data_IF_971738023291
#
_entry.id   IF_971738023291
#
_cell.length_a   1.000
_cell.length_b   1.000
_cell.length_c   1.000
_cell.angle_alpha   90.00
_cell.angle_beta   90.00
_cell.angle_gamma   90.00
#
_symmetry.space_group_name_H-M   'P 1'
#
loop_
_entity.id
_entity.type
_entity.pdbx_description
1 polymer ?
#
# COMPACT_ATOMS: atom_id res chain seq x y z
N UNK A 1 -13.88 -26.71 21.04
CA UNK A 1 -14.52 -25.30 22.17
C UNK A 1 -13.81 -24.16 21.01
N UNK A 2 -15.07 -23.06 20.71
CA UNK A 2 -14.30 -21.92 19.62
C UNK A 2 -13.49 -21.21 20.50
N UNK A 3 -12.88 -19.96 20.39
CA UNK A 3 -12.41 -19.21 21.25
C UNK A 3 -13.42 -17.91 21.10
N UNK A 4 -13.61 -17.48 22.12
CA UNK A 4 -14.41 -16.47 22.60
C UNK A 4 -14.63 -15.21 21.16
N UNK A 5 -15.69 -14.89 20.80
CA UNK A 5 -15.40 -13.66 19.92
C UNK A 5 -14.61 -12.28 20.16
N UNK A 6 -13.84 -12.15 21.55
CA UNK A 6 -13.17 -11.39 21.92
C UNK A 6 -12.08 -11.31 21.58
N UNK A 7 -11.61 -12.57 21.75
CA UNK A 7 -10.61 -13.01 21.44
C UNK A 7 -10.36 -12.97 19.60
N UNK A 8 -11.16 -12.97 18.82
CA UNK A 8 -11.55 -13.03 17.63
C UNK A 8 -11.19 -11.69 16.98
N UNK A 9 -12.00 -10.78 17.68
CA UNK A 9 -12.01 -9.48 17.01
C UNK A 9 -10.61 -9.06 17.47
N UNK A 10 -9.62 -8.90 18.67
CA UNK A 10 -8.44 -8.80 19.10
C UNK A 10 -7.64 -8.94 18.13
N UNK A 11 -7.84 -10.57 17.69
CA UNK A 11 -6.71 -10.79 16.57
C UNK A 11 -6.59 -10.05 15.69
N UNK A 12 -8.13 -10.01 14.54
CA UNK A 12 -8.23 -9.26 13.58
C UNK A 12 -7.62 -7.86 13.40
N UNK A 13 -7.98 -7.21 14.53
CA UNK A 13 -7.57 -5.88 14.70
C UNK A 13 -6.13 -5.79 14.89
N UNK A 14 -5.30 -6.79 14.93
CA UNK A 14 -4.02 -6.59 14.95
C UNK A 14 -3.36 -6.89 13.58
N UNK A 15 -4.52 -7.54 12.43
CA UNK A 15 -3.84 -8.29 11.61
C UNK A 15 -3.60 -6.69 10.39
N UNK A 16 -3.04 -6.76 9.41
CA UNK A 16 -2.73 -6.18 8.22
C UNK A 16 -4.09 -6.06 7.61
N UNK A 17 -4.65 -4.68 7.15
CA UNK A 17 -5.84 -4.69 6.50
C UNK A 17 -5.40 -4.33 4.86
N UNK A 18 -6.28 -5.26 4.35
CA UNK A 18 -6.21 -5.07 2.46
C UNK A 18 -7.43 -5.32 2.17
N UNK A 19 -7.30 -4.11 1.26
CA UNK A 19 -9.13 -4.35 0.18
C UNK A 19 -8.56 -4.87 -0.51
N UNK A 20 -9.33 -5.24 -1.28
CA UNK A 20 -9.53 -6.27 -2.70
C UNK A 20 -10.44 -5.67 -4.00
N UNK A 21 -10.08 -4.91 -4.80
CA UNK A 21 -11.12 -4.90 -5.86
C UNK A 21 -11.04 -5.07 -7.02
N UNK A 22 -12.45 -5.99 -7.25
CA UNK A 22 -12.12 -7.13 -8.54
C UNK A 22 -13.63 -7.40 -8.76
N UNK A 23 -14.25 -6.82 -10.26
CA UNK A 23 -15.61 -7.11 -10.45
C UNK A 23 -15.96 -8.13 -10.57
N UNK A 24 -15.26 -9.44 -10.81
CA UNK A 24 -15.27 -10.72 -11.14
C UNK A 24 -15.71 -11.59 -9.68
N UNK A 25 -16.78 -11.89 -9.43
CA UNK A 25 -17.13 -11.93 -7.93
C UNK A 25 -16.42 -13.67 -7.69
N UNK A 26 -15.90 -14.49 -8.68
CA UNK A 26 -15.17 -15.66 -8.51
C UNK A 26 -13.77 -15.44 -7.92
N UNK A 27 -13.26 -14.69 -8.93
CA UNK A 27 -11.92 -14.14 -8.44
C UNK A 27 -12.14 -13.24 -7.07
N UNK A 28 -12.73 -12.42 -6.91
CA UNK A 28 -12.60 -11.71 -5.60
C UNK A 28 -12.78 -12.85 -4.57
N UNK A 29 -13.48 -13.65 -4.38
CA UNK A 29 -13.74 -14.26 -3.55
C UNK A 29 -12.79 -15.51 -3.22
N UNK A 30 -12.15 -15.86 -4.44
CA UNK A 30 -11.05 -16.57 -4.35
C UNK A 30 -10.08 -15.91 -3.40
N UNK A 31 -9.18 -15.04 -4.23
CA UNK A 31 -8.67 -13.38 -3.78
C UNK A 31 -8.53 -13.67 -2.03
N UNK A 32 -10.13 -13.05 -1.53
CA UNK A 32 -11.10 -13.32 -0.54
C UNK A 32 -10.06 -14.38 0.62
N UNK A 33 -10.62 -15.33 0.52
CA UNK A 33 -9.88 -16.58 1.14
C UNK A 33 -9.02 -17.12 1.09
N UNK A 34 -8.06 -17.10 -0.17
CA UNK A 34 -6.68 -17.42 0.06
C UNK A 34 -6.28 -16.39 0.84
N UNK A 35 -6.24 -14.86 1.32
CA UNK A 35 -5.31 -13.66 1.99
C UNK A 35 -6.01 -14.02 3.59
N UNK A 36 -6.88 -14.53 4.11
CA UNK A 36 -8.32 -13.85 5.11
C UNK A 36 -7.57 -14.93 6.46
N UNK A 37 -6.27 -15.45 5.74
CA UNK A 37 -5.57 -16.16 7.13
C UNK A 37 -4.74 -15.50 7.70
N UNK A 38 -4.27 -14.52 7.23
CA UNK A 38 -3.15 -13.66 7.68
C UNK A 38 -3.26 -11.96 6.97
N UNK A 39 -4.52 -11.74 6.76
CA UNK A 39 -4.99 -10.82 6.96
C UNK A 39 -6.31 -10.21 6.90
N UNK A 40 -6.65 -8.94 7.69
CA UNK A 40 -8.10 -8.42 7.21
C UNK A 40 -8.44 -7.84 6.36
N UNK A 41 -9.62 -8.34 5.96
CA UNK A 41 -9.72 -8.05 4.05
C UNK A 41 -11.07 -7.50 3.84
N UNK A 42 -11.00 -6.52 3.34
CA UNK A 42 -11.92 -5.91 2.75
C UNK A 42 -12.53 -6.02 1.10
N UNK A 43 -13.29 -6.05 0.74
CA UNK A 43 -13.41 -6.46 -0.76
C UNK A 43 -15.13 -5.46 -1.53
N UNK A 44 -14.26 -5.24 -2.62
CA UNK A 44 -15.65 -4.32 -3.06
C UNK A 44 -15.51 -4.35 -5.00
N UNK A 45 -16.86 -4.62 -5.50
CA UNK A 45 -16.46 -5.31 -7.30
C UNK A 45 -15.91 -3.89 -8.21
N UNK A 46 -15.77 -2.38 -7.60
CA UNK A 46 -15.43 -1.51 -8.66
C UNK A 46 -14.47 -0.81 -7.37
N UNK A 47 -13.83 0.85 -8.59
CA UNK A 47 -13.23 2.18 -7.71
C UNK A 47 -13.79 2.62 -7.43
N UNK A 48 -15.16 2.73 -7.57
CA UNK A 48 -16.04 3.83 -6.59
C UNK A 48 -16.29 3.41 -4.94
N UNK A 49 -16.98 2.31 -5.01
CA UNK A 49 -17.14 1.62 -3.76
C UNK A 49 -15.61 1.70 -2.82
N UNK A 50 -14.67 1.37 -3.66
CA UNK A 50 -13.08 1.33 -2.83
C UNK A 50 -12.54 2.80 -2.25
N UNK A 51 -13.29 3.53 -3.03
CA UNK A 51 -12.69 4.91 -2.35
C UNK A 51 -13.83 4.98 -1.10
N UNK A 52 -14.87 4.99 -0.99
CA UNK A 52 -15.42 5.05 0.41
C UNK A 52 -14.90 3.71 0.94
N UNK A 53 -14.60 2.65 1.00
CA UNK A 53 -14.49 1.57 2.15
C UNK A 53 -13.04 2.25 2.48
N UNK A 54 -12.01 2.46 1.45
CA UNK A 54 -10.30 3.02 1.90
C UNK A 54 -10.79 4.17 3.42
N UNK A 55 -11.83 5.20 3.27
CA UNK A 55 -12.11 6.25 3.95
C UNK A 55 -12.32 5.83 5.37
N UNK A 56 -13.10 4.73 5.63
CA UNK A 56 -13.46 3.86 6.62
C UNK A 56 -12.63 2.82 7.25
N UNK A 57 -12.34 2.07 6.55
CA UNK A 57 -11.39 0.67 6.67
C UNK A 57 -9.56 1.17 6.54
N UNK A 58 -9.32 2.28 6.24
CA UNK A 58 -7.75 2.48 6.20
C UNK A 58 -7.32 2.02 6.01
N UNK A 59 -7.01 1.00 4.70
CA UNK A 59 -6.33 -0.34 4.01
C UNK A 59 -4.70 -0.22 4.42
N UNK A 60 -3.78 -1.27 4.56
CA UNK A 60 -2.69 -0.62 4.94
C UNK A 60 -2.05 -1.03 2.99
N UNK A 61 -2.95 -1.94 2.27
CA UNK A 61 -2.72 -1.99 1.00
C UNK A 61 -3.71 -2.28 0.08
N UNK A 62 -3.74 -1.90 -1.33
CA UNK A 62 -4.81 -1.82 -2.19
C UNK A 62 -4.34 -3.23 -3.19
N UNK A 63 -5.35 -3.93 -3.61
CA UNK A 63 -5.18 -4.90 -4.83
C UNK A 63 -6.34 -4.47 -5.46
N UNK A 64 -5.82 -4.24 -6.69
CA UNK A 64 -7.36 -3.89 -7.63
C UNK A 64 -6.81 -4.37 -9.03
N UNK A 65 -7.88 -4.72 -9.69
CA UNK A 65 -7.64 -5.66 -10.98
C UNK A 65 -7.98 -4.14 -11.95
N UNK A 66 -7.33 -3.67 -12.85
CA UNK A 66 -7.55 -2.86 -13.94
C UNK A 66 -8.50 -2.63 -14.72
N UNK A 67 -8.98 -3.43 -15.17
CA UNK A 67 -10.24 -3.43 -16.29
C UNK A 67 -11.35 -4.02 -15.02
N UNK A 68 -12.38 -2.71 -15.13
CA UNK A 68 -13.49 -3.22 -13.73
C UNK A 68 -14.62 -1.66 -14.78
N UNK A 69 -16.12 -2.02 -14.34
CA UNK A 69 -16.95 -1.35 -14.35
C UNK A 69 -16.92 0.33 -13.73
N UNK A 70 -17.69 1.40 -14.33
CA UNK A 70 -17.47 2.43 -13.29
C UNK A 70 -16.04 3.15 -12.99
N UNK A 71 -15.33 2.57 -12.67
CA UNK A 71 -14.22 2.91 -12.32
C UNK A 71 -13.06 2.29 -12.24
N UNK A 72 -12.21 2.15 -13.12
CA UNK A 72 -11.21 0.83 -13.17
C UNK A 72 -9.91 1.41 -12.31
N UNK A 73 -8.89 0.04 -12.00
CA UNK A 73 -7.69 0.28 -11.07
C UNK A 73 -6.80 1.29 -11.13
N UNK A 74 -6.62 1.83 -12.68
CA UNK A 74 -5.26 2.72 -12.90
C UNK A 74 -6.24 4.02 -12.57
N UNK A 75 -7.74 4.16 -12.95
CA UNK A 75 -8.12 5.76 -12.34
C UNK A 75 -8.02 5.69 -10.50
N UNK A 76 -8.69 4.41 -10.28
CA UNK A 76 -8.73 4.63 -8.32
C UNK A 76 -7.27 5.02 -8.11
N UNK A 77 -6.28 4.21 -8.70
CA UNK A 77 -4.92 4.54 -8.50
C UNK A 77 -4.42 5.63 -8.18
N UNK A 78 -4.24 6.51 -9.63
CA UNK A 78 -4.10 7.99 -9.97
C UNK A 78 -4.79 8.68 -8.81
N UNK A 79 -6.12 8.46 -8.32
CA UNK A 79 -6.93 9.16 -7.34
C UNK A 79 -6.24 8.77 -6.45
N UNK A 80 -5.47 7.65 -5.57
CA UNK A 80 -5.03 7.50 -4.57
C UNK A 80 -4.13 7.90 -4.43
N UNK A 81 -3.24 7.78 -5.22
CA UNK A 81 -1.68 8.72 -5.25
C UNK A 81 -1.78 9.93 -5.18
N UNK A 82 -2.96 10.84 -5.83
CA UNK A 82 -3.01 12.17 -6.12
C UNK A 82 -3.68 12.82 -4.82
N UNK A 83 -4.41 12.26 -3.92
CA UNK A 83 -4.83 12.64 -2.29
C UNK A 83 -3.74 12.01 -1.19
N UNK A 84 -3.76 13.57 -0.35
CA UNK A 84 -2.21 13.95 0.30
C UNK A 84 -3.02 12.70 1.84
N UNK A 85 -4.04 12.05 1.95
CA UNK A 85 -4.48 11.77 2.98
C UNK A 85 -4.41 10.13 2.45
N UNK A 86 -4.42 9.58 1.65
CA UNK A 86 -4.26 8.29 1.32
C UNK A 86 -3.08 8.30 0.04
N UNK A 87 -2.38 8.97 -0.29
CA UNK A 87 -0.91 8.69 -1.26
C UNK A 87 -0.49 7.67 -0.83
N UNK A 88 0.04 7.89 0.73
CA UNK A 88 0.59 6.74 1.57
C UNK A 88 0.55 5.14 1.33
N UNK A 89 -1.21 4.74 0.97
CA UNK A 89 -1.55 3.72 0.60
C UNK A 89 -0.74 2.72 -0.69
N UNK A 90 -0.23 1.45 -0.93
CA UNK A 90 0.57 0.80 -1.41
C UNK A 90 -0.47 0.30 -2.12
N UNK A 91 -0.51 0.48 -3.64
CA UNK A 91 -1.42 -0.38 -4.42
C UNK A 91 -0.82 -1.33 -5.55
N UNK A 92 -0.82 -2.45 -5.64
CA UNK A 92 -1.15 -3.72 -6.32
C UNK A 92 -1.99 -3.55 -7.79
N UNK A 93 -1.55 -3.33 -9.06
CA UNK A 93 -2.65 -3.83 -9.72
C UNK A 93 -2.15 -4.88 -10.30
N UNK A 94 -3.22 -6.12 -10.72
CA UNK A 94 -3.83 -6.93 -11.48
C UNK A 94 -4.04 -6.43 -12.81
N UNK A 95 -3.38 -7.15 -13.72
CA UNK A 95 -3.36 -6.83 -15.45
C UNK A 95 -3.93 -7.78 -16.21
N UNK A 96 -4.35 -8.07 -17.32
CA UNK A 96 -3.81 -9.15 -17.93
C UNK A 96 -2.87 -9.05 -18.95
N UNK A 97 -2.11 -10.35 -19.23
CA UNK A 97 -1.63 -10.92 -20.19
C UNK A 97 -1.14 -10.33 -21.46
N UNK A 98 -0.33 -9.27 -21.90
CA UNK A 98 -0.37 -8.50 -23.03
C UNK A 98 -0.61 -6.96 -23.09
N UNK A 99 -1.25 -6.28 -21.93
CA UNK A 99 -1.48 -5.36 -21.68
C UNK A 99 -0.13 -3.94 -21.82
N UNK A 100 0.77 -4.07 -22.16
CA UNK A 100 1.78 -3.47 -22.48
C UNK A 100 2.05 -1.73 -21.99
N UNK A 101 0.79 -1.24 -23.00
CA UNK A 101 0.04 0.29 -22.76
C UNK A 101 -0.41 0.09 -21.04
N UNK A 102 -0.94 -0.29 -20.85
CA UNK A 102 -1.41 0.38 -19.67
C UNK A 102 -0.39 -0.18 -18.35
N UNK A 103 0.01 -1.20 -18.71
CA UNK A 103 1.66 -1.79 -17.99
C UNK A 103 2.66 -0.04 -18.01
N UNK A 104 2.47 0.65 -18.60
CA UNK A 104 3.89 1.71 -19.35
C UNK A 104 2.55 3.17 -18.65
N UNK A 105 1.84 3.09 -18.91
CA UNK A 105 0.45 3.84 -18.73
C UNK A 105 0.34 4.07 -17.07
N UNK A 106 0.60 2.93 -16.48
CA UNK A 106 0.35 2.80 -15.28
C UNK A 106 1.68 2.70 -14.15
N UNK A 107 2.77 2.34 -14.81
CA UNK A 107 4.14 3.32 -14.19
C UNK A 107 3.94 4.59 -13.92
N UNK A 108 4.01 5.13 -14.77
CA UNK A 108 3.59 7.09 -14.80
C UNK A 108 2.65 7.32 -13.39
N UNK A 109 1.79 6.26 -13.23
CA UNK A 109 0.25 6.48 -12.09
C UNK A 109 0.88 6.38 -10.70
N UNK A 110 2.55 5.81 -10.80
CA UNK A 110 2.75 5.25 -9.31
C UNK A 110 2.38 4.34 -8.80
N UNK A 111 1.51 3.37 -9.19
CA UNK A 111 1.28 1.80 -8.07
C UNK A 111 2.63 0.98 -8.08
N UNK A 112 2.31 0.64 -6.94
CA UNK A 112 3.89 0.16 -6.24
C UNK A 112 4.14 -1.49 -6.68
N UNK A 113 3.56 -2.17 -6.89
CA UNK A 113 3.37 -3.22 -8.01
C UNK A 113 2.64 -3.56 -9.22
N UNK A 114 2.70 -4.55 -10.31
CA UNK A 114 1.95 -4.92 -10.95
C UNK A 114 1.85 -6.11 -11.21
N UNK A 115 1.13 -7.23 -11.11
CA UNK A 115 0.55 -8.55 -11.20
C UNK A 115 -0.19 -9.00 -12.21
N UNK A 116 0.59 -9.51 -13.46
CA UNK A 116 -0.22 -9.76 -14.71
C UNK A 116 -0.85 -11.76 -14.71
N UNK A 117 -1.93 -11.23 -14.98
CA UNK A 117 -2.66 -12.40 -14.80
C UNK A 117 -2.68 -13.46 -16.04
N UNK A 118 -2.63 -15.11 -16.06
CA UNK A 118 -2.76 -15.58 -14.80
C UNK A 118 -1.44 -15.25 -14.06
N UNK A 119 -1.51 -15.13 -12.42
CA UNK A 119 -0.36 -15.17 -11.40
C UNK A 119 -0.77 -16.89 -10.54
N UNK A 120 0.42 -16.51 -9.46
CA UNK A 120 0.83 -17.52 -8.94
C UNK A 120 0.17 -17.29 -7.87
N UNK A 121 -0.23 -17.87 -6.84
CA UNK A 121 -0.68 -17.60 -5.21
C UNK A 121 0.32 -17.24 -4.35
N UNK A 122 2.14 -17.99 -4.85
CA UNK A 122 2.70 -17.50 -4.27
C UNK A 122 4.03 -16.24 -4.71
N UNK A 123 2.83 -15.87 -5.78
CA UNK A 123 4.05 -14.16 -6.33
C UNK A 123 3.08 -13.37 -5.88
N UNK A 124 1.62 -13.63 -5.77
CA UNK A 124 1.08 -12.51 -5.02
C UNK A 124 1.31 -12.13 -3.46
N UNK A 125 1.35 -13.11 -2.72
CA UNK A 125 1.62 -13.45 -1.11
C UNK A 125 3.48 -12.88 -1.19
N UNK A 126 4.05 -13.21 -2.29
CA UNK A 126 5.30 -12.89 -1.75
C UNK A 126 5.97 -11.30 -2.02
N UNK A 127 4.38 -10.54 -3.04
CA UNK A 127 4.75 -9.00 -3.23
C UNK A 127 3.43 -8.31 -2.07
N UNK A 128 2.38 -8.99 -1.64
CA UNK A 128 2.42 -8.40 -0.52
C UNK A 128 3.26 -8.27 0.34
N UNK A 129 3.62 -9.31 0.91
CA UNK A 129 4.60 -9.20 2.29
C UNK A 129 5.76 -8.32 2.54
N UNK A 130 6.53 -8.13 0.98
CA UNK A 130 7.39 -7.45 0.89
C UNK A 130 7.34 -5.79 0.62
N UNK A 131 6.34 -5.50 0.28
CA UNK A 131 5.12 -4.08 0.02
C UNK A 131 5.14 -3.63 2.00
N UNK A 132 4.14 -4.64 2.48
CA UNK A 132 4.19 -4.49 4.11
C UNK A 132 5.26 -4.43 4.56
N UNK A 133 6.23 -5.20 4.62
CA UNK A 133 7.63 -5.69 5.25
C UNK A 133 8.28 -3.77 5.26
N UNK A 134 8.81 -3.32 3.74
CA UNK A 134 9.47 -2.41 3.40
C UNK A 134 9.07 -1.23 3.93
N UNK A 135 7.40 -1.17 4.35
CA UNK A 135 6.57 0.19 4.62
C UNK A 135 6.46 0.35 6.15
N UNK A 136 6.54 -1.24 6.69
CA UNK A 136 6.76 -1.18 8.38
C UNK A 136 8.27 -0.26 8.85
N UNK A 137 9.43 -1.23 8.29
CA UNK A 137 10.71 -0.94 8.18
C UNK A 137 10.42 1.01 8.33
N UNK A 138 10.24 1.24 7.20
CA UNK A 138 10.28 2.43 6.95
C UNK A 138 9.96 3.87 7.97
N UNK A 139 8.17 3.12 8.39
CA UNK A 139 7.35 3.65 9.53
C UNK A 139 8.66 3.35 10.86
N UNK A 140 9.48 2.94 11.10
CA UNK A 140 10.22 2.32 12.31
C UNK A 140 11.14 3.76 12.02
N UNK A 141 11.98 3.60 10.81
CA UNK A 141 13.35 4.68 11.20
C UNK A 141 12.81 5.85 11.18
N UNK A 142 11.44 6.07 10.11
CA UNK A 142 10.61 7.66 10.67
C UNK A 142 10.46 7.91 12.15
N UNK A 143 9.80 7.28 12.84
CA UNK A 143 9.41 7.21 14.48
C UNK A 143 10.74 7.08 15.29
N UNK A 144 11.86 6.67 14.87
CA UNK A 144 12.84 6.56 15.60
C UNK A 144 13.76 7.92 15.19
N UNK A 145 13.62 8.72 14.17
CA UNK A 145 14.33 10.28 13.97
C UNK A 145 13.13 11.40 14.80
N UNK A 146 11.73 10.84 15.40
CA UNK A 146 11.49 11.73 15.83
C UNK A 146 11.62 11.84 17.59
N UNK A 147 12.20 10.67 18.42
CA UNK A 147 12.38 10.69 19.83
C UNK A 147 13.80 10.57 19.88
N UNK A 148 14.96 10.79 19.25
CA UNK A 148 16.68 10.99 19.15
C UNK A 148 16.76 12.37 18.86
N UNK A 149 17.37 13.25 19.57
CA UNK A 149 17.95 14.10 19.11
C UNK A 149 18.97 13.47 18.15
N UNK A 150 19.46 14.09 16.79
CA UNK A 150 20.21 13.22 15.57
C UNK A 150 21.83 12.55 16.06
N UNK A 151 21.46 11.53 17.09
CA UNK A 151 22.94 11.07 16.72
C UNK A 151 23.34 9.96 16.19
N UNK A 152 23.71 10.54 14.90
CA UNK A 152 23.77 9.79 13.46
C UNK A 152 25.22 8.81 13.55
N UNK A 153 25.01 7.52 13.50
CA UNK A 153 25.69 6.59 13.23
C UNK A 153 26.91 7.56 12.46
N UNK A 154 27.98 7.45 12.62
CA UNK A 154 28.99 7.93 11.53
C UNK A 154 29.59 7.23 10.30
N UNK A 155 28.32 6.20 9.87
CA UNK A 155 28.96 5.55 8.59
C UNK A 155 28.01 5.63 7.52
N UNK A 156 27.79 7.04 7.75
CA UNK A 156 27.43 7.19 6.12
C UNK A 156 28.62 7.93 5.18
N UNK A 157 28.73 6.75 3.88
CA UNK A 157 29.95 6.60 3.38
C UNK A 157 30.08 7.83 2.26
N UNK A 158 29.36 8.31 2.05
CA UNK A 158 29.39 9.77 1.02
C UNK A 158 29.15 11.28 1.46
N UNK A 159 29.85 12.11 1.68
CA UNK A 159 30.02 13.47 1.74
C UNK A 159 28.96 14.68 1.23
N UNK A 160 28.13 14.05 0.02
CA UNK A 160 27.19 14.35 -0.35
C UNK A 160 25.75 14.42 0.03
N UNK A 161 25.21 13.21 0.50
CA UNK A 161 24.33 12.93 1.01
C UNK A 161 24.07 13.85 2.97
N UNK A 162 25.52 13.98 3.68
CA UNK A 162 25.48 15.21 4.58
C UNK A 162 25.20 16.39 4.30
N UNK A 163 25.55 17.01 2.75
CA UNK A 163 25.91 17.99 2.44
C UNK A 163 23.89 18.61 2.24
N UNK A 164 23.63 17.68 1.13
CA UNK A 164 21.68 17.27 1.48
C UNK A 164 20.90 17.96 2.30
N UNK A 165 21.26 16.97 3.44
CA UNK A 165 20.48 16.91 4.58
C UNK A 165 20.76 18.34 5.55
N UNK A 166 21.68 18.54 5.94
CA UNK A 166 22.66 19.73 6.52
C UNK A 166 21.37 21.11 5.76
N UNK A 167 21.64 20.97 4.00
CA UNK A 167 20.88 22.01 3.29
C UNK A 167 19.19 22.35 3.63
N UNK A 168 18.39 20.88 3.43
CA UNK A 168 16.91 20.52 4.06
C UNK A 168 17.08 21.13 5.21
N UNK A 169 17.81 20.73 6.29
CA UNK A 169 17.19 21.09 7.60
C UNK A 169 16.84 23.05 7.82
N UNK A 170 18.54 23.42 7.33
CA UNK A 170 18.35 24.89 7.67
C UNK A 170 17.37 25.93 6.66
N UNK A 171 16.90 25.23 5.43
CA UNK A 171 15.70 25.45 4.49
C UNK A 171 14.48 25.24 5.08
N UNK A 172 14.37 24.11 5.84
CA UNK A 172 13.31 24.35 7.33
C UNK A 172 13.43 25.09 8.26
N UNK A 173 14.20 25.21 8.87
CA UNK A 173 14.85 25.98 10.43
C UNK A 173 14.46 27.96 9.68
N UNK A 174 14.66 27.97 8.79
CA UNK A 174 14.69 29.48 7.61
C UNK A 174 13.12 29.50 7.64
N UNK A 175 12.23 29.09 6.91
CA UNK A 175 10.74 28.54 6.71
C UNK A 175 9.72 28.28 8.08
N UNK A 176 10.57 28.17 9.22
CA UNK A 176 9.35 27.70 10.41
C UNK A 176 9.78 28.84 11.30
N UNK A 177 10.69 30.08 10.95
CA UNK A 177 10.98 31.62 11.93
C UNK A 177 9.56 32.28 11.15
N UNK A 178 8.56 32.30 10.91
CA UNK A 178 7.26 33.27 10.77
C UNK A 178 6.32 33.07 11.69
#
# INVERSE_FOLDING_TARGET
>A
PGLPDMEIAQINSSLQRILIVEDNDDLRNYLVDMLRTGYNIQSCPNGKEALIIIREFNPDLVISDIMMPEMGGDELCATIKGDLEMSHIPVVLLTALGDEKHMLEGLEIGADAYITKPFSVGILKATIKNILTNRALLRRVYNSIEDEEPNFPVNCTNTLDWKFIASVKECIEKNMGD
#
